data_IF_457045417656
#
_entry.id   IF_457045417656
#
_cell.length_a   1.000
_cell.length_b   1.000
_cell.length_c   1.000
_cell.angle_alpha   90.00
_cell.angle_beta   90.00
_cell.angle_gamma   90.00
#
_symmetry.space_group_name_H-M   'P 1'
#
loop_
_entity.id
_entity.type
_entity.pdbx_description
1 polymer ?
#
# COMPACT_ATOMS: atom_id res chain seq x y z
N UNK A 1 -11.73 0.34 -16.15
CA UNK A 1 -10.52 0.88 -16.80
C UNK A 1 -9.48 0.11 -16.56
N UNK A 2 -8.51 -0.01 -17.13
CA UNK A 2 -6.78 0.16 -17.18
C UNK A 2 -6.18 0.88 -18.24
N UNK A 3 -4.99 1.71 -17.61
CA UNK A 3 -4.52 2.29 -18.31
C UNK A 3 -4.56 3.85 -17.63
N UNK A 4 -4.09 4.58 -18.89
CA UNK A 4 -4.53 6.24 -18.32
C UNK A 4 -5.72 6.27 -18.25
N UNK A 5 -6.23 6.41 -17.20
CA UNK A 5 -8.08 6.99 -16.98
C UNK A 5 -8.35 8.36 -17.08
N UNK A 6 -7.34 9.31 -16.84
CA UNK A 6 -7.44 10.72 -17.01
C UNK A 6 -8.53 10.87 -18.48
N UNK A 7 -9.21 10.19 -19.18
CA UNK A 7 -10.89 10.82 -20.18
C UNK A 7 -11.82 9.82 -19.79
N UNK A 8 -11.13 8.95 -18.45
CA UNK A 8 -12.58 8.01 -18.55
C UNK A 8 -13.64 8.48 -18.16
N UNK A 9 -13.78 9.49 -17.42
CA UNK A 9 -15.23 9.98 -16.90
C UNK A 9 -15.65 10.80 -17.87
N UNK A 10 -15.35 11.32 -19.02
CA UNK A 10 -15.54 11.45 -20.25
C UNK A 10 -16.03 11.02 -21.16
N UNK A 11 -14.98 9.34 -21.63
CA UNK A 11 -15.89 8.79 -22.79
C UNK A 11 -16.46 7.77 -22.26
N UNK A 12 -16.81 7.75 -20.69
CA UNK A 12 -18.06 7.12 -19.92
C UNK A 12 -19.11 8.07 -20.14
N UNK A 13 -19.07 9.87 -20.57
CA UNK A 13 -20.16 10.02 -20.84
C UNK A 13 -20.64 10.43 -22.21
N UNK A 14 -19.79 10.05 -22.75
CA UNK A 14 -19.85 10.42 -24.19
C UNK A 14 -20.54 9.42 -24.93
N UNK A 15 -20.07 8.03 -24.53
CA UNK A 15 -20.82 6.60 -24.69
C UNK A 15 -21.72 6.14 -24.04
N UNK A 16 -22.27 6.75 -23.12
CA UNK A 16 -24.05 7.03 -22.32
C UNK A 16 -25.23 7.42 -23.68
N UNK A 17 -24.07 9.31 -23.76
CA UNK A 17 -25.06 9.85 -24.72
C UNK A 17 -25.12 9.57 -26.12
N UNK A 18 -24.35 8.21 -26.48
CA UNK A 18 -24.42 7.89 -28.02
C UNK A 18 -23.70 9.15 -28.69
N UNK A 19 -22.62 9.35 -27.90
CA UNK A 19 -22.49 10.62 -28.71
C UNK A 19 -21.14 10.24 -30.22
N UNK A 20 -21.54 11.03 -31.19
CA UNK A 20 -20.69 10.38 -32.19
C UNK A 20 -19.22 10.53 -32.45
N UNK A 21 -18.78 9.95 -32.95
CA UNK A 21 -16.67 9.54 -32.71
C UNK A 21 -15.80 11.35 -33.15
N UNK A 22 -17.01 11.90 -33.82
CA UNK A 22 -16.21 13.19 -34.36
C UNK A 22 -16.17 13.92 -33.14
N UNK A 23 -17.82 13.70 -32.20
CA UNK A 23 -17.65 14.86 -30.99
C UNK A 23 -16.47 14.61 -30.17
N UNK A 24 -15.96 13.64 -29.77
CA UNK A 24 -14.46 12.73 -29.03
C UNK A 24 -13.59 13.49 -29.94
N UNK A 25 -13.22 13.54 -31.14
CA UNK A 25 -12.11 14.01 -31.86
C UNK A 25 -11.98 15.71 -32.14
N UNK A 26 -12.95 16.45 -31.91
CA UNK A 26 -13.46 17.97 -31.57
C UNK A 26 -12.57 17.76 -30.53
N UNK A 27 -13.21 17.28 -29.15
CA UNK A 27 -13.00 17.54 -27.96
C UNK A 27 -11.22 17.47 -27.55
N UNK A 28 -10.22 16.97 -28.54
CA UNK A 28 -9.26 16.45 -28.43
C UNK A 28 -8.27 17.62 -28.95
N UNK A 29 -8.92 18.79 -29.67
CA UNK A 29 -8.50 19.87 -30.54
C UNK A 29 -8.29 21.02 -29.54
N UNK A 30 -8.67 20.83 -27.79
CA UNK A 30 -8.26 22.14 -27.13
C UNK A 30 -8.35 21.84 -25.81
N UNK A 31 -7.64 20.44 -25.34
CA UNK A 31 -7.44 20.23 -24.84
C UNK A 31 -5.52 21.04 -23.78
N UNK A 32 -5.59 22.07 -23.65
CA UNK A 32 -4.63 22.57 -22.62
C UNK A 32 -4.27 21.65 -21.98
N UNK A 33 -3.10 21.33 -21.87
CA UNK A 33 -1.97 20.67 -20.43
C UNK A 33 -2.33 21.25 -19.34
N UNK A 34 -3.61 21.18 -18.44
CA UNK A 34 -3.57 22.00 -17.14
C UNK A 34 -4.74 22.61 -16.87
N UNK A 35 -6.07 22.63 -17.62
CA UNK A 35 -7.39 23.05 -17.32
C UNK A 35 -7.94 22.24 -16.65
N UNK A 36 -9.03 21.96 -15.37
CA UNK A 36 -9.74 21.13 -15.02
C UNK A 36 -10.81 20.60 -16.02
N UNK A 37 -10.60 19.61 -16.04
CA UNK A 37 -12.10 19.73 -16.96
C UNK A 37 -13.56 19.48 -16.10
N UNK A 38 -13.41 20.02 -14.93
CA UNK A 38 -14.87 19.72 -14.30
C UNK A 38 -15.67 21.21 -15.01
N UNK A 39 -14.43 22.46 -15.74
CA UNK A 39 -15.25 23.46 -15.58
C UNK A 39 -16.47 23.63 -17.17
N UNK A 40 -16.11 21.86 -17.84
CA UNK A 40 -16.42 22.24 -18.29
C UNK A 40 -17.75 21.20 -18.88
N UNK A 41 -17.98 20.15 -17.73
CA UNK A 41 -19.01 19.45 -17.93
C UNK A 41 -20.09 19.65 -17.31
N UNK A 42 -21.35 19.48 -18.02
CA UNK A 42 -22.99 19.33 -17.51
C UNK A 42 -22.87 19.09 -15.96
N UNK A 43 -24.16 19.69 -15.60
CA UNK A 43 -24.81 19.51 -14.10
C UNK A 43 -25.33 17.98 -13.68
N UNK A 44 -25.80 17.39 -15.12
CA UNK A 44 -25.71 16.09 -14.91
C UNK A 44 -24.98 14.95 -15.50
N UNK A 45 -23.96 15.46 -15.51
CA UNK A 45 -22.48 14.59 -15.34
C UNK A 45 -22.13 13.93 -14.50
N UNK A 46 -21.46 12.84 -14.64
CA UNK A 46 -21.19 11.86 -13.38
C UNK A 46 -20.24 12.40 -13.14
N UNK A 47 -19.84 12.63 -11.63
CA UNK A 47 -18.17 12.90 -11.37
C UNK A 47 -18.06 11.31 -10.47
N UNK A 48 -18.94 11.14 -9.75
CA UNK A 48 -18.64 9.97 -9.05
C UNK A 48 -19.34 8.76 -9.41
N UNK A 49 -18.61 7.78 -10.17
CA UNK A 49 -18.86 6.91 -11.04
C UNK A 49 -19.19 5.52 -9.57
N UNK A 50 -18.96 5.16 -8.94
CA UNK A 50 -19.38 4.15 -7.75
C UNK A 50 -20.57 4.19 -7.45
N UNK A 51 -20.59 5.50 -6.86
CA UNK A 51 -21.97 5.84 -6.34
C UNK A 51 -23.10 6.53 -6.31
N UNK A 52 -22.59 7.27 -8.38
CA UNK A 52 -23.53 7.53 -9.34
C UNK A 52 -23.87 8.86 -8.73
N UNK A 53 -23.08 9.76 -8.40
CA UNK A 53 -23.28 11.31 -7.77
C UNK A 53 -23.29 11.72 -9.11
N UNK A 54 -23.71 12.99 -10.04
CA UNK A 54 -23.36 13.85 -10.77
C UNK A 54 -22.78 15.22 -10.34
N UNK A 55 -21.99 16.12 -11.03
CA UNK A 55 -22.12 18.12 -11.19
C UNK A 55 -22.50 18.58 -10.09
N UNK A 56 -23.43 18.10 -10.70
CA UNK A 56 -25.10 19.33 -10.10
C UNK A 56 -25.03 19.22 -8.59
N UNK A 57 -25.28 17.85 -8.36
CA UNK A 57 -25.35 17.06 -6.89
C UNK A 57 -24.60 17.81 -5.78
N UNK A 58 -23.00 17.58 -6.18
CA UNK A 58 -22.20 18.05 -5.42
C UNK A 58 -22.06 19.71 -5.92
N UNK A 59 -22.36 20.36 -6.44
CA UNK A 59 -22.30 21.75 -6.27
C UNK A 59 -23.23 22.19 -5.52
N UNK A 60 -24.95 21.61 -5.90
CA UNK A 60 -25.60 22.16 -5.27
C UNK A 60 -25.54 21.99 -3.62
N UNK A 61 -24.95 20.82 -2.92
CA UNK A 61 -24.44 20.41 -1.87
C UNK A 61 -23.73 21.22 -0.92
N UNK A 62 -22.56 21.83 -1.81
CA UNK A 62 -21.66 22.94 -1.81
C UNK A 62 -22.34 23.93 -0.91
N UNK A 63 -23.43 24.42 -2.43
CA UNK A 63 -23.64 25.92 -2.16
C UNK A 63 -24.94 25.70 -0.92
N UNK A 64 -25.55 24.70 -0.90
CA UNK A 64 -26.75 24.64 0.36
C UNK A 64 -26.15 24.45 1.32
N UNK A 65 -25.19 23.60 1.25
CA UNK A 65 -24.95 23.39 2.70
C UNK A 65 -23.41 23.77 3.46
N UNK A 66 -23.38 24.60 2.38
CA UNK A 66 -21.75 25.41 2.60
C UNK A 66 -20.69 25.05 3.27
N UNK A 67 -20.60 23.74 2.14
CA UNK A 67 -19.28 23.01 2.25
C UNK A 67 -17.91 23.33 1.79
N UNK A 68 -17.15 23.25 2.89
CA UNK A 68 -15.35 23.90 2.17
C UNK A 68 -14.78 23.00 2.30
N UNK A 69 -15.24 21.39 2.18
CA UNK A 69 -13.83 20.61 1.96
C UNK A 69 -14.20 19.40 1.26
N UNK A 70 -13.16 18.42 0.84
CA UNK A 70 -13.75 17.14 -0.14
C UNK A 70 -14.24 15.83 0.79
N UNK A 71 -13.76 16.42 2.36
CA UNK A 71 -14.73 15.13 3.17
C UNK A 71 -15.79 16.01 3.74
N UNK A 72 -16.49 17.05 3.98
CA UNK A 72 -17.94 17.74 4.17
C UNK A 72 -18.66 17.07 2.77
N UNK A 73 -17.78 17.18 1.41
CA UNK A 73 -19.00 16.92 0.33
C UNK A 73 -18.53 15.18 0.49
N UNK A 74 -17.91 14.51 0.98
CA UNK A 74 -18.26 12.79 1.03
C UNK A 74 -18.93 12.90 1.78
N UNK A 75 -19.42 13.60 3.12
CA UNK A 75 -20.61 12.98 3.78
C UNK A 75 -21.78 13.49 3.64
N UNK A 76 -21.88 14.75 2.94
CA UNK A 76 -23.03 15.12 2.40
C UNK A 76 -23.55 14.46 0.95
N UNK A 77 -22.96 14.00 0.33
CA UNK A 77 -23.15 13.35 -1.25
C UNK A 77 -22.69 11.56 -1.29
N UNK A 78 -21.90 11.43 -0.37
CA UNK A 78 -21.31 9.87 -0.85
C UNK A 78 -20.34 10.09 -1.96
N UNK A 79 -19.98 11.24 -2.53
CA UNK A 79 -18.73 10.94 -3.36
C UNK A 79 -17.77 11.04 -3.09
N UNK A 80 -16.76 10.68 -3.20
CA UNK A 80 -15.07 9.81 -2.55
C UNK A 80 -14.96 9.04 -1.54
N UNK A 81 -16.16 8.75 -1.33
CA UNK A 81 -16.36 7.40 -0.20
C UNK A 81 -16.46 6.37 -0.85
N UNK A 82 -16.11 5.52 -1.71
CA UNK A 82 -16.06 4.11 -2.23
C UNK A 82 -14.85 3.84 -2.19
N UNK A 83 -14.56 4.36 -4.06
CA UNK A 83 -13.24 4.26 -4.25
C UNK A 83 -12.28 4.96 -4.52
N UNK A 84 -12.31 6.23 -3.79
CA UNK A 84 -12.00 7.31 -3.90
C UNK A 84 -11.02 8.59 -4.80
N UNK A 85 -11.54 8.25 -6.75
CA UNK A 85 -11.23 8.43 -7.74
C UNK A 85 -11.05 9.64 -8.24
N UNK A 86 -12.59 9.86 -7.89
CA UNK A 86 -13.58 11.40 -8.00
C UNK A 86 -12.90 12.45 -7.04
N UNK A 87 -11.45 12.40 -5.92
CA UNK A 87 -11.69 13.13 -4.65
C UNK A 87 -10.90 14.30 -5.44
N UNK A 88 -10.00 14.13 -6.63
CA UNK A 88 -9.68 15.37 -7.58
C UNK A 88 -10.58 16.07 -7.82
N UNK A 89 -11.40 15.67 -8.77
CA UNK A 89 -12.69 16.50 -9.28
C UNK A 89 -13.83 17.15 -8.28
N UNK A 90 -13.63 16.45 -7.27
CA UNK A 90 -14.49 17.50 -5.99
C UNK A 90 -13.73 18.32 -5.53
N UNK A 91 -12.47 18.21 -5.60
CA UNK A 91 -11.53 19.47 -5.09
C UNK A 91 -11.56 20.60 -6.26
N UNK A 92 -11.59 20.07 -7.61
CA UNK A 92 -11.85 21.02 -8.54
C UNK A 92 -13.13 21.65 -8.09
N UNK A 93 -14.07 20.95 -8.07
CA UNK A 93 -15.20 21.62 -7.74
C UNK A 93 -15.56 22.59 -6.85
N UNK A 94 -14.55 22.08 -5.75
CA UNK A 94 -14.83 23.24 -4.08
C UNK A 94 -14.20 24.55 -5.08
N UNK A 95 -12.48 24.17 -5.40
CA UNK A 95 -12.03 25.72 -5.91
C UNK A 95 -13.02 26.59 -6.73
N UNK A 96 -13.85 25.35 -8.18
CA UNK A 96 -14.48 26.32 -8.83
C UNK A 96 -15.90 26.93 -8.52
N UNK A 97 -16.66 26.31 -7.28
CA UNK A 97 -17.63 26.86 -6.43
C UNK A 97 -17.13 27.75 -5.72
N UNK A 98 -16.58 27.78 -5.17
CA UNK A 98 -16.02 29.12 -4.22
C UNK A 98 -14.91 30.15 -4.49
N UNK A 99 -14.33 29.69 -5.10
CA UNK A 99 -13.74 30.86 -6.42
C UNK A 99 -11.94 30.97 -5.36
N UNK A 100 -11.82 32.32 -5.42
CA UNK A 100 -10.52 32.36 -4.44
C UNK A 100 -9.94 32.50 -2.71
N UNK A 101 -11.54 32.35 -2.69
CA UNK A 101 -11.74 31.99 -1.06
C UNK A 101 -11.35 30.37 -0.77
N UNK A 102 -11.49 29.64 -1.53
CA UNK A 102 -11.08 28.34 -1.01
C UNK A 102 -9.50 28.12 -1.14
N UNK A 103 -9.24 28.43 0.42
CA UNK A 103 -7.82 27.86 0.80
C UNK A 103 -7.89 25.99 0.89
N UNK A 104 -7.55 25.60 -0.52
CA UNK A 104 -7.06 24.58 -1.07
C UNK A 104 -5.66 23.74 -0.11
N UNK A 105 -5.38 24.58 1.25
CA UNK A 105 -4.01 24.19 1.58
C UNK A 105 -4.94 23.94 3.05
N UNK A 106 -6.07 23.40 3.48
CA UNK A 106 -6.18 23.15 4.75
C UNK A 106 -4.97 21.87 5.14
N UNK A 107 -4.57 22.54 6.00
CA UNK A 107 -3.72 21.53 6.56
C UNK A 107 -3.58 20.47 7.02
N UNK A 108 -3.25 18.96 5.91
CA UNK A 108 -3.64 17.83 6.20
C UNK A 108 -3.49 16.89 7.79
N UNK A 109 -4.72 17.01 8.57
CA UNK A 109 -3.99 16.51 9.66
C UNK A 109 -4.45 14.77 9.56
N UNK A 110 -4.58 14.08 10.72
CA UNK A 110 -3.92 12.79 10.30
C UNK A 110 -5.27 11.92 10.51
N UNK A 111 -6.53 12.91 10.75
CA UNK A 111 -7.71 12.47 11.14
C UNK A 111 -8.58 14.09 12.15
N UNK A 112 -9.85 13.83 11.94
CA UNK A 112 -10.77 14.89 12.73
C UNK A 112 -10.48 14.44 14.21
N UNK A 113 -9.98 13.53 14.93
CA UNK A 113 -9.35 13.78 16.17
C UNK A 113 -8.37 14.23 16.59
N UNK A 114 -7.85 15.18 15.76
CA UNK A 114 -6.97 16.05 15.63
C UNK A 114 -6.94 16.86 15.14
N UNK A 115 -6.17 18.11 15.10
CA UNK A 115 -5.58 19.32 14.24
C UNK A 115 -3.96 19.51 14.06
N UNK A 116 -3.88 18.47 14.09
CA UNK A 116 -2.12 17.74 13.98
C UNK A 116 -1.98 16.95 12.55
N UNK A 117 -0.81 17.64 11.85
CA UNK A 117 -0.35 16.74 10.72
C UNK A 117 0.50 15.69 11.17
N UNK A 118 0.41 14.85 10.18
CA UNK A 118 1.75 13.83 10.22
C UNK A 118 3.09 14.03 10.37
N UNK A 119 3.72 15.08 10.35
CA UNK A 119 4.69 15.68 10.34
C UNK A 119 5.02 16.33 12.44
N UNK A 120 3.96 16.82 12.31
CA UNK A 120 4.02 17.46 13.50
C UNK A 120 3.61 16.64 14.98
N UNK A 121 3.01 15.14 14.52
CA UNK A 121 3.08 14.24 15.75
C UNK A 121 3.77 13.64 15.81
N UNK A 122 4.76 13.53 14.44
CA UNK A 122 6.11 12.64 14.48
C UNK A 122 6.87 13.37 15.52
N UNK A 123 6.83 14.74 15.31
CA UNK A 123 7.96 15.74 15.88
C UNK A 123 7.98 15.82 17.29
N UNK A 124 6.92 15.52 17.73
CA UNK A 124 5.85 15.59 19.11
C UNK A 124 6.45 14.58 19.87
N UNK A 125 5.92 12.98 19.36
CA UNK A 125 6.44 11.92 19.68
C UNK A 125 8.09 11.98 19.91
N UNK A 126 8.91 12.78 18.95
CA UNK A 126 10.22 12.53 19.37
C UNK A 126 10.67 13.21 20.47
N UNK A 127 10.16 14.93 20.18
CA UNK A 127 10.31 15.63 21.36
C UNK A 127 10.15 15.50 22.92
N UNK A 128 8.93 14.77 22.78
CA UNK A 128 8.38 14.86 24.30
C UNK A 128 8.83 13.16 24.71
N UNK A 129 9.46 12.36 23.90
CA UNK A 129 9.63 10.56 24.47
C UNK A 129 8.65 10.08 24.27
N UNK A 130 7.66 9.89 23.73
CA UNK A 130 6.29 9.43 23.68
C UNK A 130 6.69 7.94 22.84
N UNK A 131 5.89 6.85 23.94
CA UNK A 131 5.82 5.27 23.84
C UNK A 131 4.57 4.47 23.67
N UNK A 132 3.61 5.18 23.90
CA UNK A 132 2.46 4.62 24.39
C UNK A 132 1.39 5.37 23.28
N UNK A 133 -0.17 4.42 21.98
CA UNK A 133 -0.81 5.25 21.48
C UNK A 133 -1.55 6.71 22.52
N UNK A 134 -2.31 5.63 23.65
CA UNK A 134 -2.75 6.63 24.55
C UNK A 134 -1.62 7.86 24.89
N UNK A 135 -0.66 7.63 25.42
CA UNK A 135 0.37 8.80 26.21
C UNK A 135 -0.29 10.00 24.72
N UNK A 136 0.49 9.52 23.67
CA UNK A 136 0.06 10.45 21.92
C UNK A 136 -1.02 11.03 22.23
N UNK A 137 -2.21 10.22 22.58
CA UNK A 137 -3.19 11.05 22.61
C UNK A 137 -3.69 11.88 23.71
N UNK A 138 -2.95 11.74 24.59
CA UNK A 138 -3.28 12.49 25.94
C UNK A 138 -2.61 13.67 26.16
N UNK A 139 -1.19 13.64 26.00
CA UNK A 139 -0.75 14.79 25.66
C UNK A 139 -0.46 15.77 24.23
N UNK A 140 -1.04 14.98 23.70
CA UNK A 140 -1.37 16.19 22.08
C UNK A 140 -2.91 16.75 22.50
N UNK A 141 -3.57 16.53 23.15
CA UNK A 141 -4.99 16.65 23.35
C UNK A 141 -6.09 15.76 22.34
N UNK A 142 -5.97 14.60 21.97
CA UNK A 142 -6.55 14.44 20.80
C UNK A 142 -8.46 14.57 21.18
N UNK A 143 -9.01 15.01 20.11
CA UNK A 143 -10.54 15.21 20.52
C UNK A 143 -11.44 14.24 20.72
N UNK A 144 -10.72 12.83 20.39
CA UNK A 144 -11.28 11.57 21.07
C UNK A 144 -10.63 10.91 21.96
N UNK A 145 -10.86 10.57 22.95
CA UNK A 145 -9.64 10.17 24.44
C UNK A 145 -9.32 8.28 23.55
N UNK A 146 -10.30 7.43 22.89
CA UNK A 146 -10.10 6.25 22.79
C UNK A 146 -9.37 6.42 20.97
N UNK A 147 -9.86 7.60 20.52
CA UNK A 147 -9.31 7.60 18.90
C UNK A 147 -10.41 6.86 17.94
N UNK A 148 -9.86 6.64 16.72
CA UNK A 148 -10.62 6.46 15.55
C UNK A 148 -10.21 4.94 14.79
N UNK A 149 -10.79 4.75 14.06
CA UNK A 149 -9.64 3.43 13.22
C UNK A 149 -8.87 3.89 11.97
N UNK A 150 -8.64 5.43 12.20
CA UNK A 150 -7.68 6.19 11.48
C UNK A 150 -6.10 5.85 12.40
N UNK A 151 -6.62 7.16 13.31
CA UNK A 151 -5.26 7.46 14.10
C UNK A 151 -4.63 6.05 14.78
N UNK A 152 -5.44 5.28 15.56
CA UNK A 152 -5.17 3.96 16.44
C UNK A 152 -4.01 3.69 15.59
N UNK A 153 -4.19 2.78 14.42
CA UNK A 153 -2.94 2.15 13.51
C UNK A 153 -2.27 3.10 13.07
N UNK A 154 -2.45 3.98 13.15
CA UNK A 154 -1.57 5.37 12.41
C UNK A 154 0.27 5.77 13.91
N UNK A 155 -0.67 6.14 15.01
CA UNK A 155 0.18 6.04 15.77
C UNK A 155 0.81 5.33 16.64
N UNK A 156 -0.09 3.76 16.08
CA UNK A 156 0.93 2.85 16.62
C UNK A 156 2.10 2.26 15.78
N UNK A 157 2.10 2.32 14.25
CA UNK A 157 3.36 2.76 13.22
C UNK A 157 4.11 3.90 13.46
N UNK A 158 3.38 4.79 13.88
CA UNK A 158 4.86 6.03 13.96
C UNK A 158 5.60 5.57 15.41
N UNK A 159 4.66 5.54 16.47
CA UNK A 159 5.44 4.94 17.83
C UNK A 159 6.88 3.95 17.39
N UNK A 160 6.48 2.56 16.87
CA UNK A 160 7.20 1.73 16.28
C UNK A 160 8.26 2.03 15.38
N UNK A 161 7.92 2.97 14.18
CA UNK A 161 9.01 3.57 13.69
C UNK A 161 10.27 4.33 14.32
N UNK A 162 9.36 5.13 15.19
CA UNK A 162 10.30 6.71 15.81
C UNK A 162 11.12 5.90 16.73
N UNK A 163 10.77 4.71 17.59
CA UNK A 163 11.40 4.07 18.77
C UNK A 163 11.12 2.57 19.10
N UNK A 164 11.73 2.12 17.59
CA UNK A 164 11.65 0.56 17.59
C UNK A 164 12.22 -0.31 18.50
N UNK A 165 12.72 0.14 19.58
CA UNK A 165 12.88 -1.03 20.74
C UNK A 165 12.63 -0.90 21.52
N UNK A 166 11.93 0.64 21.99
CA UNK A 166 11.15 0.97 23.22
C UNK A 166 9.64 0.69 22.94
N UNK A 167 9.08 1.43 21.75
CA UNK A 167 7.66 1.10 21.46
C UNK A 167 7.21 -0.26 22.03
N UNK A 168 6.44 -0.87 22.90
CA UNK A 168 5.94 -2.02 22.39
C UNK A 168 4.39 -2.14 21.58
N UNK A 169 4.67 -3.38 20.34
CA UNK A 169 3.18 -3.07 19.43
C UNK A 169 2.02 -2.77 20.02
N UNK A 170 1.36 -2.17 19.73
CA UNK A 170 -0.28 -2.27 20.44
C UNK A 170 -0.88 -3.35 19.11
N UNK A 171 -1.23 -4.50 19.58
CA UNK A 171 -1.56 -5.22 18.36
C UNK A 171 -2.99 -4.56 18.40
N UNK A 172 -3.80 -4.37 19.54
CA UNK A 172 -5.44 -4.20 19.52
C UNK A 172 -5.38 -2.95 18.14
N UNK A 173 -4.28 -1.63 18.29
CA UNK A 173 -4.17 -0.68 17.37
C UNK A 173 -4.58 -1.38 16.16
N UNK A 174 -4.20 -2.25 15.66
CA UNK A 174 -3.63 -2.82 13.96
C UNK A 174 -5.31 -3.76 13.99
N UNK A 175 -5.42 -3.85 12.52
CA UNK A 175 -6.46 -4.12 11.94
C UNK A 175 -6.56 -5.42 11.87
N UNK A 176 -8.17 -6.20 12.19
CA UNK A 176 -8.21 -7.20 12.11
C UNK A 176 -7.64 -8.70 11.41
N UNK A 177 -7.58 -7.85 10.09
CA UNK A 177 -6.56 -8.71 9.62
C UNK A 177 -5.06 -8.94 9.58
N UNK A 178 -4.59 -8.14 10.30
CA UNK A 178 -3.21 -8.14 10.84
C UNK A 178 -2.98 -8.92 12.13
N UNK A 179 -4.09 -8.71 13.06
CA UNK A 179 -4.08 -9.66 14.35
C UNK A 179 -4.31 -10.94 13.81
N UNK A 180 -4.84 -11.33 13.16
CA UNK A 180 -5.04 -12.65 13.30
C UNK A 180 -4.68 -13.53 12.40
N UNK A 181 -3.59 -12.83 11.59
CA UNK A 181 -2.67 -12.92 10.37
C UNK A 181 -3.19 -13.68 9.19
N UNK A 182 -4.86 -13.65 9.01
CA UNK A 182 -6.10 -14.17 8.04
C UNK A 182 -6.99 -12.91 7.99
N UNK A 183 -7.73 -12.99 6.54
CA UNK A 183 -8.34 -12.13 6.08
C UNK A 183 -9.85 -12.56 5.96
N UNK A 184 -10.77 -11.79 6.97
CA UNK A 184 -11.81 -11.78 6.96
C UNK A 184 -12.85 -11.63 5.25
N UNK A 185 -13.33 -12.91 4.97
CA UNK A 185 -14.28 -12.76 3.92
C UNK A 185 -16.06 -12.64 4.55
N UNK A 186 -16.71 -12.67 2.99
CA UNK A 186 -17.59 -12.01 2.72
C UNK A 186 -18.81 -12.56 3.74
N UNK A 187 -18.53 -14.20 3.72
CA UNK A 187 -19.60 -15.12 4.48
C UNK A 187 -18.85 -14.96 5.91
N UNK A 188 -18.15 -13.99 6.50
CA UNK A 188 -17.29 -14.20 7.72
C UNK A 188 -16.36 -15.14 8.06
N UNK A 189 -16.06 -15.81 7.44
CA UNK A 189 -14.86 -16.84 7.03
C UNK A 189 -13.37 -16.22 7.02
N UNK A 190 -12.26 -16.78 6.89
CA UNK A 190 -11.18 -16.14 6.91
C UNK A 190 -10.55 -16.93 5.26
N UNK A 191 -9.81 -16.16 5.34
CA UNK A 191 -8.58 -17.06 4.60
C UNK A 191 -6.91 -17.08 5.14
N UNK A 192 -6.20 -17.97 4.31
CA UNK A 192 -4.55 -18.14 5.42
C UNK A 192 -4.09 -18.08 4.13
N UNK A 193 -2.66 -17.61 4.07
CA UNK A 193 -1.56 -17.34 3.18
C UNK A 193 -0.01 -17.83 4.11
N UNK A 194 -0.48 -19.03 3.82
CA UNK A 194 1.26 -19.34 4.55
C UNK A 194 2.25 -19.26 3.72
N UNK A 195 3.48 -18.42 4.37
CA UNK A 195 4.54 -18.11 3.86
C UNK A 195 5.83 -19.04 2.70
N UNK A 196 5.82 -18.64 1.63
CA UNK A 196 6.52 -19.31 0.76
C UNK A 196 7.63 -18.47 -0.16
N UNK A 197 8.61 -18.72 0.16
CA UNK A 197 9.96 -17.53 0.23
C UNK A 197 9.96 -17.54 -1.59
N UNK A 198 10.03 -16.14 -2.18
CA UNK A 198 9.89 -16.47 -3.26
C UNK A 198 8.76 -17.67 -4.27
N UNK A 199 8.38 -17.76 -3.62
CA UNK A 199 6.91 -18.67 -4.42
C UNK A 199 7.56 -20.11 -4.35
N UNK A 200 8.90 -20.33 -3.68
CA UNK A 200 9.18 -21.62 -3.70
C UNK A 200 8.50 -22.99 -3.34
N UNK A 201 8.59 -24.22 -3.31
CA UNK A 201 8.22 -25.14 -2.33
C UNK A 201 8.71 -26.67 -2.62
N UNK A 202 7.92 -27.67 -1.95
CA UNK A 202 7.91 -29.07 -2.00
C UNK A 202 7.58 -29.81 -1.92
N UNK A 203 7.12 -30.81 -1.93
CA UNK A 203 6.00 -32.04 -1.46
C UNK A 203 5.56 -32.39 -0.48
N UNK A 204 6.81 -32.01 0.70
CA UNK A 204 6.19 -32.16 2.09
C UNK A 204 5.33 -31.36 2.77
N UNK A 205 6.22 -29.89 1.51
CA UNK A 205 5.00 -28.14 2.56
C UNK A 205 3.58 -28.45 1.76
N UNK A 206 3.55 -28.85 0.43
CA UNK A 206 2.35 -28.85 -0.24
C UNK A 206 1.70 -30.18 0.43
N UNK A 207 1.89 -30.98 0.99
CA UNK A 207 1.36 -32.48 1.74
C UNK A 207 0.62 -32.05 3.38
N UNK A 208 1.28 -30.71 3.88
CA UNK A 208 0.83 -29.95 4.98
C UNK A 208 -0.23 -29.57 4.72
N UNK A 209 -0.20 -28.13 3.82
CA UNK A 209 -1.42 -28.08 3.18
C UNK A 209 -2.10 -28.46 3.09
N UNK A 210 -1.87 -29.47 2.06
CA UNK A 210 -3.40 -30.60 1.83
C UNK A 210 -4.17 -31.17 2.87
N UNK A 211 -3.39 -31.97 3.73
CA UNK A 211 -4.00 -32.19 5.23
C UNK A 211 -4.38 -31.54 5.91
N UNK A 212 -4.18 -29.52 6.69
CA UNK A 212 -4.75 -28.70 6.98
C UNK A 212 -5.75 -28.78 6.08
N UNK A 213 -6.21 -28.54 4.59
CA UNK A 213 -6.84 -28.03 4.21
C UNK A 213 -8.10 -29.08 3.96
N UNK A 214 -8.11 -30.42 4.03
CA UNK A 214 -9.09 -31.86 4.27
C UNK A 214 -9.50 -31.51 5.91
N UNK A 215 -8.47 -31.67 6.89
CA UNK A 215 -8.62 -31.33 8.34
C UNK A 215 -9.75 -30.35 8.80
N UNK A 216 -9.89 -29.42 8.25
CA UNK A 216 -10.55 -28.00 8.65
C UNK A 216 -11.66 -27.54 7.58
N UNK A 217 -11.57 -28.51 6.32
CA UNK A 217 -12.93 -28.46 5.01
C UNK A 217 -12.74 -27.08 4.66
N UNK A 218 -11.23 -26.57 4.31
CA UNK A 218 -11.26 -25.77 3.38
C UNK A 218 -12.14 -25.74 2.23
N UNK A 219 -12.65 -24.57 2.24
CA UNK A 219 -13.29 -24.38 0.73
C UNK A 219 -13.00 -24.11 -0.78
N UNK A 220 -11.88 -23.32 -0.30
CA UNK A 220 -10.97 -23.00 -1.65
C UNK A 220 -10.12 -22.83 -1.44
N UNK A 221 -8.98 -23.88 -2.19
CA UNK A 221 -7.07 -23.47 -2.08
C UNK A 221 -6.94 -22.88 -3.91
N UNK A 222 -6.78 -21.53 -3.43
CA UNK A 222 -6.09 -20.59 -4.82
C UNK A 222 -4.52 -20.34 -4.88
N UNK A 223 -4.33 -20.40 -5.77
CA UNK A 223 -3.15 -19.75 -6.28
C UNK A 223 -3.39 -18.18 -6.54
N UNK A 224 -2.31 -17.31 -5.35
CA UNK A 224 -2.48 -15.75 -5.85
C UNK A 224 -1.42 -15.67 -6.79
N UNK A 225 -1.76 -14.09 -7.25
CA UNK A 225 -0.67 -13.69 -7.97
C UNK A 225 0.65 -13.12 -6.99
N UNK A 226 0.94 -13.34 -6.47
CA UNK A 226 1.95 -13.46 -5.73
C UNK A 226 2.74 -14.64 -5.03
N UNK A 227 2.75 -15.32 -5.98
CA UNK A 227 2.97 -16.85 -5.89
C UNK A 227 3.11 -17.66 -4.38
N UNK A 228 1.61 -17.57 -3.98
CA UNK A 228 1.25 -18.32 -2.64
C UNK A 228 0.03 -19.23 -3.27
N UNK A 229 -0.16 -19.97 -2.06
CA UNK A 229 -1.04 -20.79 -1.74
C UNK A 229 -2.06 -19.98 -0.74
N UNK A 230 -3.53 -19.78 -1.09
CA UNK A 230 -4.30 -19.16 -0.42
C UNK A 230 -5.29 -19.89 0.06
N UNK A 231 -5.88 -20.32 1.08
CA UNK A 231 -6.59 -21.61 1.78
C UNK A 231 -7.71 -20.71 2.54
N UNK A 232 -9.25 -20.52 1.94
CA UNK A 232 -10.29 -19.78 1.95
C UNK A 232 -11.35 -20.57 2.23
N UNK A 233 -12.08 -19.71 3.62
CA UNK A 233 -13.62 -20.28 3.90
C UNK A 233 -12.93 -21.10 5.21
N UNK A 234 -11.87 -20.82 5.81
CA UNK A 234 -11.41 -21.29 7.19
C UNK A 234 -12.09 -20.47 8.53
N UNK A 235 -13.17 -21.41 9.43
CA UNK A 235 -14.04 -20.62 10.60
C UNK A 235 -12.75 -20.04 10.91
N UNK A 236 -13.10 -18.48 11.99
CA UNK A 236 -12.49 -18.17 13.08
C UNK A 236 -11.68 -18.85 14.14
N UNK A 237 -12.55 -19.37 14.69
CA UNK A 237 -12.29 -19.97 16.12
C UNK A 237 -11.20 -21.41 15.53
N UNK A 238 -10.72 -21.76 14.20
CA UNK A 238 -10.11 -22.81 14.00
C UNK A 238 -8.68 -21.86 13.71
N UNK A 239 -8.59 -20.47 13.17
CA UNK A 239 -7.41 -20.19 12.86
C UNK A 239 -6.11 -20.54 13.83
N UNK A 240 -5.56 -20.33 15.14
CA UNK A 240 -5.16 -20.91 15.85
C UNK A 240 -4.64 -22.14 15.34
N UNK A 241 -5.37 -23.68 15.20
CA UNK A 241 -5.30 -24.88 15.25
C UNK A 241 -5.02 -25.18 13.49
N UNK A 242 -5.20 -23.91 12.61
CA UNK A 242 -4.66 -24.27 11.49
C UNK A 242 -3.59 -23.73 11.30
N UNK A 243 -2.76 -22.51 11.88
CA UNK A 243 -2.00 -22.30 12.02
C UNK A 243 -0.90 -22.70 12.83
N UNK A 244 -0.96 -23.54 14.01
CA UNK A 244 -0.54 -24.54 14.72
C UNK A 244 0.04 -25.39 13.52
N UNK A 245 -0.97 -26.14 13.08
CA UNK A 245 -0.59 -27.33 11.99
C UNK A 245 0.06 -27.62 10.80
N UNK A 246 -0.55 -26.08 9.90
CA UNK A 246 0.21 -25.96 8.84
C UNK A 246 2.13 -25.42 9.67
N UNK A 247 2.65 -24.75 10.78
CA UNK A 247 3.98 -25.42 10.97
C UNK A 247 4.72 -24.31 10.28
N UNK A 248 3.73 -23.34 9.27
CA UNK A 248 4.60 -22.26 8.55
C UNK A 248 3.89 -21.02 9.08
N UNK A 249 5.15 -20.09 8.86
CA UNK A 249 5.02 -18.60 8.86
C UNK A 249 3.92 -17.99 8.03
N UNK A 250 2.91 -16.63 8.18
CA UNK A 250 2.05 -16.36 7.75
C UNK A 250 3.13 -15.29 6.69
N UNK A 251 2.16 -15.10 5.49
CA UNK A 251 2.51 -14.80 4.14
C UNK A 251 2.28 -13.43 4.55
N UNK A 252 1.80 -12.64 5.48
CA UNK A 252 1.48 -11.40 5.94
C UNK A 252 0.66 -10.48 4.40
N UNK A 253 -0.39 -11.57 3.86
CA UNK A 253 -0.84 -11.81 2.61
C UNK A 253 -1.78 -9.92 2.82
N UNK A 254 -2.27 -9.80 4.15
CA UNK A 254 -3.54 -8.68 4.02
C UNK A 254 -2.58 -7.58 5.20
N UNK A 255 -1.63 -7.49 5.42
CA UNK A 255 -0.62 -6.96 6.62
C UNK A 255 -0.46 -5.53 5.86
N UNK A 256 0.11 -4.11 6.63
CA UNK A 256 0.67 -3.09 6.07
C UNK A 256 2.29 -3.54 6.35
N UNK A 257 2.89 -4.21 5.65
CA UNK A 257 4.08 -4.97 5.71
C UNK A 257 4.94 -5.73 4.02
N UNK A 258 5.85 -6.04 3.64
CA UNK A 258 6.59 -6.47 2.55
C UNK A 258 5.37 -7.72 2.51
N UNK A 259 4.60 -7.99 1.99
CA UNK A 259 3.75 -9.04 1.58
C UNK A 259 4.06 -10.14 0.93
N UNK A 260 4.79 -9.78 -0.10
CA UNK A 260 5.34 -11.20 -1.23
C UNK A 260 6.80 -10.06 -1.96
N UNK A 261 7.52 -11.60 -2.00
CA UNK A 261 8.37 -11.13 -3.68
C UNK A 261 8.42 -12.52 -4.38
N UNK A 262 7.74 -11.86 -5.71
CA UNK A 262 7.41 -12.93 -6.30
C UNK A 262 8.58 -12.61 -7.23
N UNK A 263 8.94 -13.84 -8.20
CA UNK A 263 10.34 -14.14 -8.76
C UNK A 263 10.10 -14.97 -10.27
N UNK A 264 11.12 -14.76 -11.09
CA UNK A 264 10.61 -15.98 -12.45
C UNK A 264 11.56 -17.07 -12.00
N UNK A 265 11.80 -17.90 -12.48
CA UNK A 265 12.42 -19.51 -12.55
C UNK A 265 13.94 -18.93 -12.60
N UNK A 266 14.29 -18.16 -13.01
CA UNK A 266 15.62 -17.90 -13.54
C UNK A 266 16.53 -17.63 -14.32
N UNK A 267 18.20 -18.00 -13.70
CA UNK A 267 19.36 -18.67 -14.47
C UNK A 267 18.88 -20.00 -14.70
N UNK A 268 18.49 -20.35 -13.73
CA UNK A 268 18.80 -22.02 -13.36
C UNK A 268 17.99 -23.16 -13.88
N UNK A 269 16.92 -22.16 -14.71
CA UNK A 269 15.47 -23.51 -15.01
C UNK A 269 15.36 -22.70 -16.77
N UNK A 270 15.40 -21.17 -16.62
CA UNK A 270 14.95 -20.74 -17.70
C UNK A 270 16.46 -20.16 -18.88
N UNK A 271 16.49 -20.81 -19.92
CA UNK A 271 17.45 -20.46 -21.42
C UNK A 271 17.50 -18.73 -21.37
N UNK A 272 16.55 -17.98 -21.08
CA UNK A 272 16.65 -16.76 -20.73
C UNK A 272 17.27 -15.71 -19.79
N UNK A 273 17.50 -16.49 -18.75
CA UNK A 273 17.91 -15.95 -17.53
C UNK A 273 19.25 -15.59 -17.53
N UNK A 274 19.61 -13.81 -17.20
CA UNK A 274 20.67 -14.61 -17.04
C UNK A 274 21.20 -13.94 -15.83
N UNK A 275 20.47 -13.96 -14.47
CA UNK A 275 21.24 -13.65 -13.46
C UNK A 275 20.34 -15.20 -12.34
N UNK A 276 20.37 -15.29 -11.38
CA UNK A 276 19.65 -15.93 -9.88
C UNK A 276 18.63 -15.08 -9.35
N UNK A 277 17.14 -14.82 -10.24
CA UNK A 277 15.97 -14.39 -9.28
C UNK A 277 15.52 -15.38 -8.17
N UNK A 278 16.17 -16.25 -8.17
CA UNK A 278 14.93 -16.66 -7.40
C UNK A 278 15.94 -16.51 -5.99
N UNK A 279 16.87 -16.55 -5.82
CA UNK A 279 17.81 -16.77 -4.56
C UNK A 279 17.56 -15.20 -4.22
N UNK A 280 18.12 -14.56 -5.47
CA UNK A 280 17.74 -12.86 -4.74
C UNK A 280 16.11 -12.50 -3.97
N UNK A 281 15.36 -13.11 -5.17
CA UNK A 281 14.11 -12.77 -4.18
C UNK A 281 13.86 -13.19 -2.85
N UNK A 282 14.60 -15.06 -2.75
CA UNK A 282 14.31 -15.44 -1.29
C UNK A 282 14.83 -14.13 -0.19
N UNK A 283 16.23 -13.77 -0.71
CA UNK A 283 16.65 -12.91 0.07
C UNK A 283 16.47 -11.85 0.69
N UNK A 284 15.65 -11.18 -0.66
CA UNK A 284 14.60 -10.10 -0.30
C UNK A 284 13.71 -10.25 0.50
N UNK A 285 12.97 -11.49 0.29
CA UNK A 285 11.84 -11.80 1.33
C UNK A 285 12.23 -11.90 2.63
N UNK A 286 13.27 -12.66 2.92
CA UNK A 286 13.78 -13.35 4.18
C UNK A 286 14.50 -12.01 5.05
N UNK A 287 15.00 -10.71 3.85
CA UNK A 287 15.33 -9.66 5.06
C UNK A 287 14.77 -8.93 5.48
N UNK A 288 13.64 -8.69 4.69
CA UNK A 288 12.66 -7.75 5.02
C UNK A 288 11.16 -8.30 5.54
N UNK A 289 11.48 -9.60 5.95
CA UNK A 289 10.57 -10.59 6.87
C UNK A 289 9.47 -9.06 8.03
N UNK A 290 8.64 -8.96 8.34
CA UNK A 290 7.69 -8.64 9.50
C UNK A 290 8.18 -6.78 9.46
N UNK A 291 8.80 -6.82 8.37
CA UNK A 291 9.10 -5.41 8.32
C UNK A 291 7.49 -4.39 8.25
N UNK A 292 7.25 -3.34 9.46
CA UNK A 292 6.01 -2.75 9.07
C UNK A 292 6.46 -1.46 8.05
N UNK A 293 5.23 -0.94 6.82
CA UNK A 293 5.01 -0.06 6.38
C UNK A 293 4.16 0.60 6.24
N UNK A 294 3.90 2.07 5.55
CA UNK A 294 2.96 2.89 5.99
C UNK A 294 1.56 2.11 5.02
N UNK A 295 2.14 1.50 3.78
CA UNK A 295 1.05 0.65 3.65
C UNK A 295 1.51 -0.48 2.78
N UNK A 296 0.86 -1.58 2.20
CA UNK A 296 0.85 -2.78 1.40
C UNK A 296 2.66 -2.84 0.61
N UNK A 297 3.52 -3.58 0.59
CA UNK A 297 4.55 -3.47 -0.69
C UNK A 297 4.84 -4.82 -0.83
N UNK A 298 5.05 -4.54 -1.66
CA UNK A 298 5.19 -6.01 -3.12
C UNK A 298 6.76 -6.04 -3.74
N UNK A 299 7.31 -6.86 -3.97
CA UNK A 299 8.18 -6.94 -4.56
C UNK A 299 8.32 -8.13 -5.33
N UNK A 300 9.34 -7.84 -6.67
CA UNK A 300 9.49 -8.70 -7.76
C UNK A 300 10.84 -8.97 -8.19
N UNK A 301 11.39 -9.95 -8.58
CA UNK A 301 12.83 -9.73 -8.95
C UNK A 301 12.64 -10.85 -9.98
N UNK A 302 13.39 -10.71 -11.70
CA UNK A 302 12.84 -10.91 -12.85
C UNK A 302 14.74 -10.99 -13.28
N UNK A 303 14.92 -12.75 -13.49
CA UNK A 303 16.26 -12.41 -14.26
C UNK A 303 16.43 -11.96 -15.47
N UNK A 304 15.76 -11.46 -16.45
CA UNK A 304 15.67 -10.52 -17.38
C UNK A 304 14.96 -9.67 -18.12
N UNK A 305 15.43 -8.44 -18.77
CA UNK A 305 14.28 -7.59 -19.32
C UNK A 305 12.97 -7.87 -19.62
N UNK A 306 12.47 -9.46 -20.01
CA UNK A 306 11.45 -9.69 -20.34
C UNK A 306 10.29 -9.98 -18.96
N UNK A 307 10.73 -9.40 -17.85
CA UNK A 307 10.36 -8.70 -16.26
C UNK A 307 8.92 -10.11 -16.08
N UNK A 308 8.99 -10.91 -16.21
CA UNK A 308 7.93 -12.31 -16.00
C UNK A 308 7.62 -12.59 -14.39
N UNK A 309 8.38 -11.74 -13.02
CA UNK A 309 8.01 -11.39 -12.14
C UNK A 309 7.31 -9.66 -11.95
N UNK A 310 7.17 -9.13 -12.95
CA UNK A 310 6.17 -7.99 -12.97
C UNK A 310 6.81 -6.43 -12.35
N UNK A 311 8.44 -6.51 -11.84
CA UNK A 311 8.74 -5.74 -11.23
C UNK A 311 8.78 -3.79 -11.70
N UNK A 312 8.28 -3.95 -12.88
CA UNK A 312 7.67 -2.72 -13.09
C UNK A 312 6.39 -2.11 -12.93
N UNK A 313 5.82 -2.93 -12.25
CA UNK A 313 4.56 -2.40 -11.19
C UNK A 313 4.04 -2.98 -9.97
N UNK A 314 5.61 -2.85 -9.66
CA UNK A 314 5.71 -2.97 -7.94
C UNK A 314 6.14 -2.13 -7.34
N UNK A 315 5.90 -2.22 -6.03
CA UNK A 315 6.57 -0.96 -4.80
C UNK A 315 8.25 -1.28 -5.44
N UNK A 316 8.79 -2.17 -5.38
CA UNK A 316 10.11 -2.90 -5.70
C UNK A 316 10.25 -3.66 -6.52
N UNK A 317 10.78 -3.19 -7.83
CA UNK A 317 11.43 -4.22 -8.99
C UNK A 317 13.17 -4.41 -9.16
N UNK A 318 13.43 -5.64 -9.15
CA UNK A 318 14.82 -5.70 -9.57
C UNK A 318 14.81 -6.62 -10.80
N UNK A 319 15.60 -6.15 -12.14
CA UNK A 319 15.62 -6.88 -13.02
C UNK A 319 17.30 -7.16 -13.13
N UNK A 320 17.36 -7.89 -13.13
CA UNK A 320 18.48 -9.02 -14.15
C UNK A 320 19.18 -8.44 -15.62
N UNK A 321 20.51 -7.88 -15.63
CA UNK A 321 21.07 -7.98 -16.69
C UNK A 321 22.34 -8.97 -16.35
N UNK A 322 23.15 -8.77 -17.64
CA UNK A 322 24.72 -9.91 -17.75
C UNK A 322 25.40 -8.52 -16.67
N UNK A 323 25.92 -9.08 -15.39
CA UNK A 323 27.02 -8.87 -14.63
C UNK A 323 26.14 -7.79 -13.85
N UNK A 324 25.22 -7.21 -14.20
CA UNK A 324 24.19 -5.67 -13.78
C UNK A 324 22.99 -6.41 -12.73
N UNK A 325 22.49 -5.71 -11.96
CA UNK A 325 20.84 -5.41 -11.56
C UNK A 325 20.40 -4.14 -11.63
N UNK A 326 19.19 -4.11 -12.19
CA UNK A 326 18.43 -3.12 -12.22
C UNK A 326 17.21 -3.03 -11.14
N UNK A 327 17.42 -1.39 -9.78
CA UNK A 327 16.75 -1.87 -8.83
C UNK A 327 15.14 -0.48 -9.72
N UNK A 328 14.04 -0.74 -9.50
CA UNK A 328 12.93 0.16 -9.69
C UNK A 328 12.58 0.16 -8.42
N UNK A 329 11.70 1.44 -8.16
CA UNK A 329 10.46 1.91 -6.98
C UNK A 329 9.18 2.83 -7.64
N UNK A 330 8.72 2.75 -6.72
CA UNK A 330 7.27 3.24 -7.21
C UNK A 330 6.05 2.93 -8.30
N UNK A 331 6.22 1.64 -8.45
CA UNK A 331 5.21 0.43 -9.27
C UNK A 331 3.70 0.49 -8.49
N UNK A 332 2.97 0.60 -8.90
CA UNK A 332 1.54 0.10 -8.64
C UNK A 332 0.74 -0.96 -9.97
N UNK A 333 0.35 -1.71 -9.94
CA UNK A 333 -0.48 -3.03 -10.52
C UNK A 333 -1.94 -2.63 -9.96
N UNK A 334 -2.16 -1.50 -9.51
CA UNK A 334 -3.41 -1.63 -8.91
C UNK A 334 -4.53 -0.56 -9.68
N UNK A 335 -5.74 -0.04 -9.28
CA UNK A 335 -6.51 0.67 -9.90
C UNK A 335 -6.27 1.45 -10.36
N UNK A 336 -5.10 2.11 -9.57
CA UNK A 336 -4.11 3.59 -10.68
C UNK A 336 -2.61 2.71 -11.09
N UNK A 337 -2.45 2.21 -12.14
CA UNK A 337 -1.61 1.83 -12.86
C UNK A 337 -0.50 3.11 -13.16
N UNK A 338 0.77 2.63 -12.17
CA UNK A 338 1.65 3.60 -12.05
C UNK A 338 2.93 2.59 -12.76
N UNK A 339 3.84 3.47 -13.68
CA UNK A 339 4.84 2.81 -13.39
C UNK A 339 5.88 2.62 -13.03
N UNK A 340 6.88 1.81 -12.29
CA UNK A 340 8.18 1.72 -11.24
C UNK A 340 9.29 2.21 -12.08
N UNK A 341 9.61 3.52 -11.30
CA UNK A 341 11.20 4.04 -12.04
C UNK A 341 12.39 3.45 -11.26
N UNK A 342 13.12 3.82 -12.36
CA UNK A 342 14.70 3.42 -12.45
C UNK A 342 15.14 3.81 -11.09
N UNK A 343 15.52 3.17 -10.14
CA UNK A 343 16.14 4.13 -9.15
C UNK A 343 17.60 3.88 -9.21
N UNK A 344 18.28 2.59 -9.83
CA UNK A 344 19.54 2.71 -9.36
C UNK A 344 20.32 1.43 -10.27
N UNK A 345 21.37 0.81 -10.72
CA UNK A 345 21.74 -0.22 -11.28
C UNK A 345 23.28 -0.27 -10.22
N UNK A 346 23.14 -1.22 -10.11
CA UNK A 346 24.24 -2.23 -9.12
C UNK A 346 24.60 -3.24 -9.56
N UNK A 347 26.17 -4.03 -9.61
CA UNK A 347 26.95 -5.13 -9.29
C UNK A 347 26.11 -6.54 -8.55
N UNK A 348 26.25 -6.20 -7.29
CA UNK A 348 25.97 -7.01 -6.27
C UNK A 348 24.57 -7.36 -5.79
N UNK A 349 24.53 -8.86 -5.13
CA UNK A 349 23.34 -9.03 -4.96
C UNK A 349 22.97 -8.15 -3.77
N UNK A 350 23.85 -8.24 -2.73
CA UNK A 350 24.22 -7.22 -1.40
C UNK A 350 24.03 -5.86 -1.49
N UNK A 351 24.29 -5.47 -2.84
CA UNK A 351 23.86 -3.67 -3.39
C UNK A 351 22.64 -3.64 -3.26
N UNK A 352 21.92 -4.87 -4.17
CA UNK A 352 20.73 -4.77 -4.38
C UNK A 352 19.58 -4.78 -2.77
N UNK A 353 20.31 -5.11 -1.86
CA UNK A 353 19.61 -5.72 -0.48
C UNK A 353 19.91 -4.04 0.08
N UNK A 354 21.16 -3.58 -0.08
CA UNK A 354 21.48 -2.43 0.36
C UNK A 354 19.97 -1.07 0.25
N UNK A 355 20.31 -1.06 -1.40
CA UNK A 355 19.36 0.20 -1.58
C UNK A 355 17.66 -0.18 -1.42
N UNK A 356 17.75 -1.14 -1.73
CA UNK A 356 16.34 -1.73 -0.99
C UNK A 356 15.83 -0.92 0.11
N UNK A 357 16.88 -1.71 1.17
CA UNK A 357 16.97 -1.22 2.45
C UNK A 357 16.37 0.61 3.20
N UNK A 358 17.68 1.08 2.12
CA UNK A 358 17.55 2.15 2.07
C UNK A 358 16.21 3.07 1.49
N UNK A 359 15.61 2.76 0.25
CA UNK A 359 14.38 3.18 0.08
C UNK A 359 13.30 2.98 1.00
N UNK A 360 13.28 1.82 1.09
CA UNK A 360 12.15 1.22 2.32
C UNK A 360 12.13 1.80 3.59
N UNK A 361 13.64 2.00 4.00
CA UNK A 361 13.39 2.93 5.29
C UNK A 361 13.24 4.80 4.79
N UNK A 362 13.97 5.33 3.78
CA UNK A 362 13.30 6.37 3.61
C UNK A 362 11.90 6.77 3.49
N UNK A 363 10.96 5.44 2.73
CA UNK A 363 9.68 5.55 2.63
C UNK A 363 8.76 5.32 3.80
N UNK A 364 9.08 4.72 4.63
CA UNK A 364 8.69 4.45 6.05
C UNK A 364 8.45 6.36 6.80
N UNK A 365 9.69 6.45 6.44
CA UNK A 365 10.29 8.13 7.65
C UNK A 365 9.55 8.99 6.89
N UNK A 366 9.23 9.16 5.24
CA UNK A 366 8.39 10.04 4.97
C UNK A 366 7.28 10.28 3.93
N UNK A 367 6.29 8.81 4.14
CA UNK A 367 5.09 8.75 3.50
C UNK A 367 4.44 8.47 4.97
N UNK A 368 3.18 9.23 4.05
CA UNK A 368 1.69 9.17 5.44
C UNK A 368 1.44 7.50 5.70
N UNK A 369 1.00 7.37 7.13
CA UNK A 369 0.41 6.12 6.92
C UNK A 369 -0.73 5.75 5.76
N UNK A 370 -0.99 4.35 5.40
CA UNK A 370 -1.61 3.84 4.32
C UNK A 370 -1.27 5.07 3.10
N UNK A 371 -0.17 5.46 2.60
CA UNK A 371 -0.12 6.06 1.66
C UNK A 371 0.79 5.15 1.09
N UNK A 372 0.40 4.63 -0.61
CA UNK A 372 1.57 3.88 -1.11
C UNK A 372 2.44 4.13 -1.55
N UNK A 373 3.67 3.33 -1.50
CA UNK A 373 4.95 3.96 -2.49
C UNK A 373 4.77 4.49 -3.24
N UNK A 374 3.60 4.24 -4.75
CA UNK A 374 3.42 4.90 -5.99
C UNK A 374 2.88 6.17 -5.97
N UNK A 375 2.13 6.51 -4.69
CA UNK A 375 2.05 7.92 -4.72
C UNK A 375 3.05 8.81 -3.62
N UNK A 376 3.64 7.71 -2.85
CA UNK A 376 4.67 8.56 -2.22
C UNK A 376 5.76 9.01 -3.40
N UNK A 377 6.38 8.02 -3.94
CA UNK A 377 7.52 8.64 -5.26
C UNK A 377 6.76 9.63 -6.40
N UNK A 378 5.32 9.66 -6.67
CA UNK A 378 4.72 10.50 -7.18
C UNK A 378 4.70 11.74 -6.96
N UNK A 379 4.37 12.37 -5.03
CA UNK A 379 3.84 13.02 -4.41
C UNK A 379 5.92 13.45 -4.32
N UNK A 380 6.86 13.17 -3.98
CA UNK A 380 8.31 13.50 -3.75
C UNK A 380 8.79 13.73 -4.67
N UNK A 381 8.53 13.10 -6.07
CA UNK A 381 9.54 12.82 -6.57
C UNK A 381 10.66 11.64 -7.25
N UNK A 382 11.31 11.46 -7.87
CA UNK A 382 11.88 9.78 -8.15
C UNK A 382 13.20 10.41 -7.98
N UNK A 383 13.25 11.41 -8.58
CA UNK A 383 15.16 12.34 -8.50
C UNK A 383 15.50 12.60 -7.17
N UNK A 384 14.84 13.38 -6.64
CA UNK A 384 14.97 13.53 -4.70
C UNK A 384 15.14 12.30 -4.01
N UNK A 385 14.27 10.99 -4.35
CA UNK A 385 14.55 9.77 -3.63
C UNK A 385 15.95 9.03 -4.65
N UNK A 386 16.10 9.38 -5.49
CA UNK A 386 17.52 9.21 -5.87
C UNK A 386 18.58 10.15 -5.37
N UNK A 387 18.70 11.17 -5.35
CA UNK A 387 19.65 12.29 -4.88
C UNK A 387 20.20 11.58 -3.01
N UNK A 388 18.35 11.41 -2.33
CA UNK A 388 18.99 10.62 -0.73
C UNK A 388 19.46 9.40 -0.70
N UNK A 389 19.26 8.28 -1.74
CA UNK A 389 19.52 7.02 -1.87
C UNK A 389 20.77 6.76 -2.28
N UNK A 390 21.17 7.84 -3.00
CA UNK A 390 22.70 7.41 -3.95
C UNK A 390 23.82 8.04 -3.12
N UNK A 391 23.43 9.04 -2.35
CA UNK A 391 24.14 9.64 -1.07
C UNK A 391 24.59 8.68 -0.33
N UNK A 392 25.94 7.97 -0.62
CA UNK A 392 26.88 7.33 0.50
C UNK A 392 26.35 7.44 2.34
N UNK A 393 26.70 8.49 2.38
CA UNK A 393 26.56 9.12 4.08
C UNK A 393 24.91 9.14 4.10
N UNK A 394 23.84 9.35 4.02
CA UNK A 394 22.33 9.25 3.83
C UNK A 394 22.04 7.60 3.75
N UNK A 395 22.37 7.07 2.67
CA UNK A 395 21.94 5.52 2.49
C UNK A 395 22.72 4.64 3.40
N UNK A 396 23.65 4.76 4.10
CA UNK A 396 24.81 4.11 5.46
C UNK A 396 23.43 4.54 6.52
N UNK A 397 23.26 5.61 6.98
CA UNK A 397 22.29 5.86 8.11
C UNK A 397 20.89 5.48 7.88
N UNK A 398 20.53 5.30 6.56
CA UNK A 398 19.13 4.14 5.97
C UNK A 398 18.73 3.06 6.89
N UNK A 399 20.33 2.52 5.77
CA UNK A 399 20.49 0.43 6.20
C UNK A 399 20.47 0.93 8.08
N UNK A 400 21.28 1.64 8.31
CA UNK A 400 21.17 1.18 9.93
C UNK A 400 20.23 1.19 10.48
N UNK A 401 18.70 2.65 10.15
CA UNK A 401 17.97 2.42 10.83
C UNK A 401 16.85 1.25 10.40
N UNK A 402 17.25 1.04 9.29
CA UNK A 402 16.41 -0.18 9.01
C UNK A 402 16.45 -1.65 9.80
N UNK A 403 18.07 -2.00 9.89
CA UNK A 403 18.99 -3.02 10.54
C UNK A 403 17.84 -2.90 11.91
N UNK A 404 17.72 -1.66 12.67
CA UNK A 404 17.38 -1.26 14.18
C UNK A 404 15.98 -1.97 14.25
N UNK A 405 15.08 -0.94 13.30
CA UNK A 405 13.54 -1.61 12.87
C UNK A 405 13.14 -3.46 12.27
N UNK A 406 14.41 -3.99 11.92
CA UNK A 406 14.12 -5.48 11.76
C UNK A 406 14.70 -6.19 13.03
N UNK A 407 15.49 -5.70 13.87
CA UNK A 407 16.14 -5.99 14.99
C UNK A 407 15.21 -6.37 15.65
N UNK A 408 14.00 -5.63 15.95
CA UNK A 408 12.98 -5.95 16.89
C UNK A 408 12.15 -6.86 16.49
N UNK A 409 11.62 -6.88 15.02
CA UNK A 409 11.41 -8.14 14.65
C UNK A 409 11.61 -9.68 15.66
N UNK A 410 10.13 -10.13 16.22
CA UNK A 410 10.50 -11.50 16.88
C UNK A 410 9.42 -12.47 15.64
N UNK A 411 10.12 -13.18 14.97
CA UNK A 411 9.31 -14.28 14.50
C UNK A 411 8.12 -14.68 14.80
N UNK A 412 7.12 -14.60 14.49
CA UNK A 412 5.81 -15.14 14.93
C UNK A 412 5.49 -16.55 14.85
N UNK A 413 6.58 -17.41 15.03
CA UNK A 413 6.18 -18.71 14.72
C UNK A 413 5.29 -19.20 16.20
N UNK A 414 4.96 -20.60 16.63
CA UNK A 414 4.49 -21.84 17.55
C UNK A 414 3.95 -20.83 18.43
N UNK A 415 4.97 -19.91 19.06
CA UNK A 415 4.80 -19.27 20.91
C UNK A 415 4.00 -18.50 20.55
N UNK A 416 3.38 -17.93 19.17
CA UNK A 416 2.20 -16.92 19.13
C UNK A 416 0.90 -17.48 19.65
N UNK A 417 0.46 -18.50 19.32
CA UNK A 417 -0.72 -19.38 19.32
C UNK A 417 -1.29 -20.08 20.75
N UNK A 418 0.19 -19.90 21.18
CA UNK A 418 -0.14 -20.55 22.89
C UNK A 418 -0.28 -19.79 24.01
N UNK A 419 -0.18 -18.16 23.57
CA UNK A 419 -0.63 -17.29 24.64
C UNK A 419 -2.20 -17.03 25.20
N UNK A 420 -3.54 -17.41 23.99
CA UNK A 420 -4.87 -17.36 24.19
C UNK A 420 -5.49 -18.22 24.03
N UNK A 421 -5.34 -19.22 25.12
CA UNK A 421 -6.25 -20.28 24.96
C UNK A 421 -6.80 -20.11 26.47
N UNK A 422 -6.66 -18.85 26.93
CA UNK A 422 -7.91 -18.31 28.25
C UNK A 422 -8.27 -17.07 28.03
#
# INVERSE_FOLDING_TARGET
MFGDTKEGTKLLSLIKKQASVQEYLDSQQGSDEGESIVASMGDDEIICGCNGVSKGAIVQAIKADGLTSVDEVKGATNASRSCGTCKNLVNDLLTETLGEEYEADTKETVCACTDLSRDEVIAEIREKGLTHTKEVMNVLEWKTEEGCSKCKPALNYYLGMVYPKEHKDERESRFVNERLHANIQKDGTYSVVPRMYGGVTNAKDLRTIADVADKYDVGMIKLTGGQRIDLLGVKKEDLPNVWKDLGMPSGYAYGKSVRTVKTCVGAEFCRFGTQDSTGMGIQLEKKFEGLNTPHKVKMGVSACPRNCAEGSIKDVGVVGLDGVWEVYVGGNGGTELRKAELLTKVKSQEEVLEYTAAFLQYYRENARYLERSSHYVERVGIEHVKEVVNDPQLRYELNERMDEALGVYKEHGMKYWKVRQL
#
